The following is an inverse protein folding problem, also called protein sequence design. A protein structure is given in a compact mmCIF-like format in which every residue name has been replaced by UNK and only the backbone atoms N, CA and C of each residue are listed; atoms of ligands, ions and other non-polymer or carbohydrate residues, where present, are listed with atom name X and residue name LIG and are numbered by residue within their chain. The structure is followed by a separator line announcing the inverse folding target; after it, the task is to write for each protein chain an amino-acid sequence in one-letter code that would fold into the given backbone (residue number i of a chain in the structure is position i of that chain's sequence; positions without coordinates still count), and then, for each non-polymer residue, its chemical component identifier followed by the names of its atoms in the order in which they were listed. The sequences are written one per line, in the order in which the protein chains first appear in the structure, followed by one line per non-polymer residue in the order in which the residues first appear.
data_IF_009656248023
#
_entry.id   IF_009656248023
#
_cell.length_a   1.000
_cell.length_b   1.000
_cell.length_c   1.000
_cell.angle_alpha   90.00
_cell.angle_beta   90.00
_cell.angle_gamma   90.00
#
_symmetry.space_group_name_H-M   'P 1'
#
loop_
_entity.id
_entity.type
_entity.pdbx_description
1 polymer ?
#
# COMPACT_ATOMS: atom_id res chain seq x y z
N UNK A 1 -34.32 -14.20 -18.24
CA UNK A 1 -33.61 -13.42 -18.76
C UNK A 1 -32.83 -11.78 -17.65
N UNK A 2 -33.53 -11.63 -16.86
CA UNK A 2 -32.46 -10.75 -15.45
C UNK A 2 -31.66 -11.89 -15.10
N UNK A 3 -31.80 -12.86 -14.53
CA UNK A 3 -30.37 -13.85 -13.48
C UNK A 3 -29.34 -13.71 -14.96
N UNK A 4 -29.78 -14.58 -16.23
CA UNK A 4 -28.75 -14.55 -17.14
C UNK A 4 -27.67 -12.95 -17.27
N UNK A 5 -28.22 -12.04 -17.32
CA UNK A 5 -27.79 -10.65 -17.42
C UNK A 5 -26.88 -10.77 -16.03
N UNK A 6 -27.01 -10.51 -14.85
CA UNK A 6 -26.56 -10.57 -13.93
C UNK A 6 -25.36 -11.73 -13.68
N UNK A 7 -25.64 -12.94 -13.95
CA UNK A 7 -24.52 -13.75 -14.23
C UNK A 7 -23.35 -13.15 -15.30
N UNK A 8 -23.70 -12.98 -16.49
CA UNK A 8 -22.82 -12.20 -17.20
C UNK A 8 -22.30 -11.02 -17.07
N UNK A 9 -22.83 -10.08 -16.38
CA UNK A 9 -21.96 -9.11 -15.59
C UNK A 9 -21.07 -9.19 -14.60
N UNK A 10 -21.28 -10.20 -13.76
CA UNK A 10 -20.36 -10.74 -12.13
C UNK A 10 -19.15 -11.60 -13.32
N UNK A 11 -19.43 -12.16 -14.17
CA UNK A 11 -18.22 -13.01 -15.22
C UNK A 11 -17.52 -11.88 -15.64
N UNK A 12 -17.91 -10.83 -16.17
CA UNK A 12 -16.93 -9.60 -16.85
C UNK A 12 -16.36 -8.91 -16.35
N UNK A 13 -16.77 -8.56 -14.66
CA UNK A 13 -16.27 -7.91 -13.59
C UNK A 13 -15.47 -8.63 -12.79
N UNK A 14 -15.26 -9.90 -12.80
CA UNK A 14 -14.29 -10.97 -12.79
C UNK A 14 -13.20 -11.30 -13.33
N UNK A 15 -13.59 -11.28 -14.86
CA UNK A 15 -12.83 -11.73 -15.69
C UNK A 15 -11.80 -10.17 -16.07
N UNK A 16 -11.85 -9.25 -15.65
CA UNK A 16 -11.50 -8.31 -15.69
C UNK A 16 -10.68 -7.36 -14.39
N UNK A 17 -11.24 -7.82 -13.50
CA UNK A 17 -10.19 -7.90 -12.65
C UNK A 17 -9.51 -8.91 -12.22
N UNK A 18 -9.11 -10.15 -12.90
CA UNK A 18 -8.22 -10.64 -13.17
C UNK A 18 -7.19 -10.63 -13.48
N UNK A 19 -7.30 -10.05 -15.11
CA UNK A 19 -6.88 -9.89 -15.76
C UNK A 19 -5.72 -8.55 -15.91
N UNK A 20 -6.62 -7.54 -15.46
CA UNK A 20 -5.68 -6.25 -14.66
C UNK A 20 -4.41 -6.94 -13.20
N UNK A 21 -5.12 -7.51 -12.12
CA UNK A 21 -4.14 -7.91 -11.81
C UNK A 21 -3.08 -8.84 -12.19
N UNK A 22 -3.48 -10.16 -12.86
CA UNK A 22 -2.49 -10.93 -13.66
C UNK A 22 -1.43 -9.50 -14.59
N UNK A 23 -1.68 -8.50 -15.33
CA UNK A 23 -0.76 -7.77 -16.17
C UNK A 23 -0.04 -6.77 -15.01
N UNK A 24 -0.42 -6.43 -13.48
CA UNK A 24 0.01 -5.17 -12.99
C UNK A 24 1.04 -5.66 -12.10
N UNK A 25 0.89 -7.05 -11.54
CA UNK A 25 1.36 -7.27 -10.60
C UNK A 25 3.09 -8.34 -11.47
N UNK A 26 3.40 -8.61 -12.65
CA UNK A 26 4.35 -8.91 -12.81
C UNK A 26 5.22 -7.51 -13.96
N UNK A 27 4.40 -6.45 -13.87
CA UNK A 27 4.59 -5.38 -14.35
C UNK A 27 5.24 -4.45 -13.30
N UNK A 28 4.96 -4.32 -12.17
CA UNK A 28 5.11 -4.32 -10.56
C UNK A 28 6.61 -4.80 -10.37
N UNK A 29 6.43 -6.13 -10.85
CA UNK A 29 7.70 -7.01 -10.58
C UNK A 29 8.79 -6.52 -10.98
N UNK A 30 8.66 -6.53 -12.33
CA UNK A 30 10.00 -6.30 -13.44
C UNK A 30 10.06 -4.79 -13.03
N UNK A 31 9.38 -3.51 -13.08
CA UNK A 31 9.88 -2.30 -12.53
C UNK A 31 10.81 -2.59 -11.78
N UNK A 32 10.44 -2.98 -10.18
CA UNK A 32 11.02 -3.49 -9.24
C UNK A 32 12.83 -3.82 -9.32
N UNK A 33 12.74 -5.01 -10.28
CA UNK A 33 13.78 -5.50 -10.94
C UNK A 33 14.46 -4.46 -11.40
N UNK A 34 14.29 -3.83 -12.89
CA UNK A 34 15.05 -2.55 -13.03
C UNK A 34 15.46 -2.05 -12.00
N UNK A 35 14.57 -1.16 -11.20
CA UNK A 35 14.97 -0.48 -10.18
C UNK A 35 15.06 0.75 -10.72
N UNK A 36 16.10 1.71 -9.94
CA UNK A 36 16.87 2.65 -10.35
C UNK A 36 15.81 3.84 -10.60
N UNK A 37 16.23 4.64 -12.50
CA UNK A 37 15.03 5.78 -12.67
C UNK A 37 13.82 5.01 -12.95
N UNK A 38 13.32 3.92 -13.38
CA UNK A 38 12.12 3.27 -14.08
C UNK A 38 11.17 2.95 -12.40
N UNK A 39 11.62 2.61 -11.15
CA UNK A 39 11.34 2.53 -9.68
C UNK A 39 10.78 3.41 -9.53
N UNK A 40 11.67 4.65 -9.52
CA UNK A 40 11.39 6.29 -8.99
C UNK A 40 10.31 6.92 -9.64
N UNK A 41 10.49 6.83 -10.74
CA UNK A 41 9.55 7.38 -11.75
C UNK A 41 7.61 6.42 -11.88
N UNK A 42 8.01 5.18 -10.96
CA UNK A 42 6.76 4.48 -10.79
C UNK A 42 6.16 5.27 -9.35
N UNK A 43 7.39 5.51 -8.61
CA UNK A 43 6.84 6.28 -7.58
C UNK A 43 6.43 7.62 -7.20
N UNK A 44 6.86 8.09 -8.55
CA UNK A 44 6.51 9.45 -8.64
C UNK A 44 4.61 9.59 -8.76
N UNK A 45 4.58 8.90 -10.48
CA UNK A 45 3.15 8.74 -11.03
C UNK A 45 1.96 8.12 -9.78
N UNK A 46 2.70 7.36 -9.03
CA UNK A 46 2.21 6.79 -7.94
C UNK A 46 1.34 8.41 -7.15
N UNK A 47 2.21 8.77 -6.65
CA UNK A 47 1.83 10.21 -5.84
C UNK A 47 0.83 10.50 -6.70
N UNK A 48 0.63 11.33 -7.27
CA UNK A 48 -0.18 12.37 -8.51
C UNK A 48 -1.39 11.37 -8.64
N UNK A 49 -1.87 9.83 -8.54
CA UNK A 49 -2.59 8.97 -8.14
C UNK A 49 -3.43 8.77 -6.85
N UNK A 50 -2.41 8.98 -5.80
CA UNK A 50 -2.77 8.84 -4.16
C UNK A 50 -3.09 10.16 -3.98
N UNK A 51 -2.39 11.03 -4.01
CA UNK A 51 -3.10 12.75 -3.50
C UNK A 51 -4.14 13.73 -4.63
N UNK A 52 -4.15 12.68 -5.15
CA UNK A 52 -5.93 12.95 -5.64
C UNK A 52 -6.47 12.07 -5.09
N UNK A 53 -6.50 10.78 -4.54
CA UNK A 53 -7.58 10.27 -3.68
C UNK A 53 -7.66 10.21 -2.35
N UNK A 54 -6.29 10.52 -1.72
CA UNK A 54 -6.45 11.59 -0.78
C UNK A 54 -7.27 12.58 -0.90
N UNK A 55 -7.03 13.51 -1.22
CA UNK A 55 -7.64 15.12 -1.14
C UNK A 55 -9.45 14.31 -1.26
N UNK A 56 -9.62 13.84 -2.09
CA UNK A 56 -11.41 13.53 -2.24
C UNK A 56 -11.57 12.52 -0.84
N UNK A 57 -10.88 11.78 -0.09
CA UNK A 57 -11.32 11.05 0.99
C UNK A 57 -11.07 12.01 2.10
N UNK A 58 -10.54 13.40 2.19
CA UNK A 58 -10.52 14.24 2.80
C UNK A 58 -11.55 15.41 3.13
N UNK A 59 -12.22 15.35 2.03
CA UNK A 59 -13.08 16.68 1.20
C UNK A 59 -12.73 17.76 0.82
N UNK A 60 -11.49 17.46 -0.03
CA UNK A 60 -11.10 18.72 -0.89
C UNK A 60 -12.71 18.14 -2.09
N UNK A 61 -12.30 19.60 -3.37
CA UNK A 61 -13.01 19.27 -3.81
C UNK A 61 -12.15 19.16 -5.04
N UNK A 62 -12.38 18.17 -5.71
CA UNK A 62 -10.99 17.73 -6.57
C UNK A 62 -10.63 18.33 -7.73
N UNK A 63 -10.22 19.50 -7.73
CA UNK A 63 -9.58 20.68 -8.27
C UNK A 63 -8.60 20.46 -8.92
N UNK A 64 -7.89 19.90 -9.91
CA UNK A 64 -6.57 20.07 -10.31
C UNK A 64 -5.26 20.96 -9.10
N UNK A 65 -5.82 22.16 -9.14
CA UNK A 65 -5.03 22.52 -8.49
C UNK A 65 -4.94 22.55 -6.71
N UNK A 66 -5.80 22.37 -6.30
CA UNK A 66 -5.77 21.93 -4.62
C UNK A 66 -4.68 20.42 -4.18
N UNK A 67 -4.35 19.78 -5.40
CA UNK A 67 -3.70 18.92 -5.05
C UNK A 67 -2.19 19.47 -5.63
N UNK A 68 -1.85 20.39 -6.21
CA UNK A 68 -0.72 21.07 -6.78
C UNK A 68 0.63 20.93 -5.96
N UNK A 69 -0.09 21.45 -4.84
CA UNK A 69 1.14 21.58 -3.49
C UNK A 69 1.58 20.29 -3.11
N UNK A 70 0.38 19.67 -2.98
CA UNK A 70 0.65 18.12 -2.37
C UNK A 70 1.66 17.47 -3.18
N UNK A 71 1.30 17.10 -4.54
CA UNK A 71 1.77 16.52 -5.47
C UNK A 71 3.48 17.16 -5.73
N UNK A 72 3.91 18.47 -5.77
CA UNK A 72 4.70 19.62 -5.59
C UNK A 72 5.64 19.51 -4.18
N UNK A 73 5.10 18.73 -3.15
CA UNK A 73 5.77 18.72 -1.93
C UNK A 73 6.22 17.21 -1.48
N UNK A 74 5.37 16.20 -2.66
CA UNK A 74 5.64 14.95 -2.14
C UNK A 74 6.58 14.23 -3.44
N UNK A 75 6.59 14.85 -4.08
CA UNK A 75 7.43 14.75 -5.44
C UNK A 75 8.95 15.01 -5.31
N UNK A 76 9.12 16.42 -4.49
CA UNK A 76 9.95 16.95 -4.42
C UNK A 76 10.75 16.11 -2.89
N UNK A 77 9.85 15.76 -2.14
CA UNK A 77 10.86 14.84 -1.24
C UNK A 77 11.17 13.52 -1.66
N UNK A 78 10.65 12.89 -2.63
CA UNK A 78 11.01 11.42 -3.33
C UNK A 78 12.35 11.88 -4.31
N UNK A 79 12.07 13.49 -4.78
CA UNK A 79 13.41 13.93 -5.80
C UNK A 79 14.78 14.47 -4.69
N UNK A 80 14.23 14.69 -3.29
CA UNK A 80 15.27 15.29 -2.65
C UNK A 80 16.07 14.01 -1.83
N UNK A 81 15.18 12.71 -1.33
CA UNK A 81 15.86 11.40 -1.57
C UNK A 81 16.89 10.93 -2.05
N UNK A 82 16.79 11.36 -3.45
CA UNK A 82 17.22 10.45 -4.98
C UNK A 82 18.62 11.48 -5.04
N UNK A 83 18.48 13.15 -4.33
CA UNK A 83 19.36 14.03 -5.26
C UNK A 83 20.57 14.12 -3.84
N UNK A 84 19.97 14.09 -2.68
CA UNK A 84 20.56 14.40 -1.19
C UNK A 84 20.52 13.90 -0.18
N UNK A 85 19.47 12.80 -0.45
CA UNK A 85 19.43 12.08 1.06
C UNK A 85 18.05 11.72 1.69
N UNK A 86 17.81 10.74 2.21
CA UNK A 86 16.63 10.68 3.39
C UNK A 86 16.05 11.86 4.31
N UNK A 87 17.69 12.35 5.21
CA UNK A 87 17.02 13.10 6.39
C UNK A 87 16.39 14.81 5.57
N UNK A 88 17.36 14.57 4.57
CA UNK A 88 16.41 16.53 3.31
C UNK A 88 15.15 15.83 3.54
N UNK A 89 15.14 14.47 2.58
CA UNK A 89 13.38 14.22 2.34
C UNK A 89 12.44 14.18 3.15
N UNK A 90 12.96 13.50 4.76
CA UNK A 90 12.03 13.79 6.10
C UNK A 90 11.90 15.59 6.20
N UNK A 91 12.69 16.21 6.00
CA UNK A 91 12.38 17.77 6.07
C UNK A 91 11.37 18.09 5.23
N UNK A 92 11.30 17.84 3.97
CA UNK A 92 10.79 18.17 3.39
C UNK A 92 8.86 17.69 3.30
N UNK A 93 8.90 16.25 4.23
CA UNK A 93 7.77 15.33 4.38
C UNK A 93 7.16 17.09 5.96
N UNK A 94 8.08 17.20 6.62
CA UNK A 94 7.68 17.89 7.68
C UNK A 94 7.18 19.30 6.97
N UNK A 95 7.94 19.84 6.37
CA UNK A 95 7.41 21.28 5.50
C UNK A 95 5.70 21.29 4.68
N UNK A 96 5.77 19.88 3.90
CA UNK A 96 4.62 19.30 3.27
C UNK A 96 3.68 19.18 4.35
N UNK A 97 3.50 18.33 5.39
CA UNK A 97 2.63 18.85 7.19
C UNK A 97 2.03 19.46 7.07
N UNK A 98 2.94 21.14 7.44
CA UNK A 98 2.69 21.97 7.85
C UNK A 98 2.25 22.78 6.67
N UNK A 99 2.31 22.84 5.37
CA UNK A 99 1.83 23.49 4.37
C UNK A 99 0.15 23.07 4.03
N UNK A 100 0.18 21.58 4.14
CA UNK A 100 -1.31 21.03 3.97
C UNK A 100 -2.25 21.43 5.27
N UNK A 101 -1.70 21.30 6.60
CA UNK A 101 -2.41 21.92 7.59
C UNK A 101 -2.55 23.32 7.80
N UNK A 102 -1.43 24.20 7.30
CA UNK A 102 -1.91 25.98 7.14
C UNK A 102 -3.30 25.83 5.79
N UNK A 103 -2.90 25.11 4.53
CA UNK A 103 -4.01 25.75 3.61
C UNK A 103 -5.02 24.56 3.98
N UNK A 104 -5.47 23.45 4.64
CA UNK A 104 -6.81 23.23 5.62
C UNK A 104 -7.20 23.98 6.51
N UNK A 105 -6.42 24.45 7.74
CA UNK A 105 -6.93 25.53 7.97
C UNK A 105 -7.72 26.53 7.49
N UNK A 106 -6.76 27.41 6.38
CA UNK A 106 -7.67 28.66 5.88
C UNK A 106 -8.25 28.23 4.99
N UNK A 107 -9.10 27.19 4.46
CA UNK A 107 -10.19 26.72 3.48
C UNK A 107 -11.26 25.78 4.26
N UNK A 108 -10.86 25.90 5.95
CA UNK A 108 -11.90 25.19 6.84
C UNK A 108 -12.19 24.18 6.46
N UNK A 109 -11.31 23.31 6.16
CA UNK A 109 -11.32 21.94 6.33
C UNK A 109 -10.83 20.85 7.34
N UNK A 110 -10.91 19.88 6.88
CA UNK A 110 -9.95 19.11 8.63
C UNK A 110 -8.39 19.08 8.48
N UNK A 111 -8.16 20.04 9.78
CA UNK A 111 -7.05 19.97 9.55
C UNK A 111 -5.49 18.84 9.71
N UNK A 112 -6.21 17.96 10.88
CA UNK A 112 -5.79 16.72 11.00
C UNK A 112 -5.85 15.72 9.83
N UNK A 113 -6.35 15.49 9.08
CA UNK A 113 -6.51 14.68 8.20
C UNK A 113 -5.93 15.27 7.04
N UNK A 114 -6.05 16.34 6.81
CA UNK A 114 -4.71 17.42 5.79
C UNK A 114 -3.96 16.86 6.28
N UNK A 115 -3.07 17.31 7.32
CA UNK A 115 -1.51 16.95 8.08
C UNK A 115 -1.23 15.89 7.88
N UNK A 116 -1.72 14.63 8.13
CA UNK A 116 -1.77 12.93 8.03
C UNK A 116 -1.65 12.67 6.76
N UNK A 117 -2.05 13.50 5.38
CA UNK A 117 -2.10 12.91 4.34
C UNK A 117 -0.19 13.12 3.76
N UNK A 118 0.72 13.91 3.69
CA UNK A 118 2.01 13.59 3.74
C UNK A 118 2.63 12.49 4.51
N UNK A 119 1.78 12.20 5.58
CA UNK A 119 2.70 11.18 6.15
C UNK A 119 2.38 9.59 5.86
N UNK A 120 0.91 9.53 5.66
CA UNK A 120 0.57 8.27 5.19
C UNK A 120 1.08 7.90 3.25
N UNK A 121 1.06 8.88 2.90
CA UNK A 121 1.84 8.83 1.39
C UNK A 121 3.34 8.41 1.22
N UNK A 122 3.99 9.79 1.88
CA UNK A 122 5.03 10.05 1.32
C UNK A 122 6.02 8.96 2.24
N UNK A 123 6.06 9.11 3.36
CA UNK A 123 6.85 7.69 3.97
C UNK A 123 6.88 6.63 3.55
N UNK A 124 5.92 5.72 3.29
CA UNK A 124 5.57 4.46 2.49
C UNK A 124 6.32 4.13 1.54
N UNK A 125 6.02 5.20 0.05
CA UNK A 125 6.84 5.75 -1.19
C UNK A 125 8.68 5.77 -0.61
N UNK A 126 8.84 6.42 0.50
CA UNK A 126 10.46 7.07 0.52
C UNK A 126 10.79 5.08 1.42
N UNK A 127 9.81 5.06 1.90
CA UNK A 127 10.46 3.49 2.55
C UNK A 127 10.30 2.48 1.30
N UNK A 128 9.51 1.93 0.43
CA UNK A 128 9.68 1.65 -0.76
C UNK A 128 11.43 1.88 -1.60
N UNK A 129 11.47 2.94 -1.79
CA UNK A 129 12.52 3.44 -2.46
C UNK A 129 13.72 3.08 -1.46
N UNK A 130 13.74 3.46 -0.15
CA UNK A 130 15.11 3.45 1.00
C UNK A 130 15.04 1.83 0.57
N UNK A 131 14.10 0.91 0.80
CA UNK A 131 14.15 -0.47 0.98
C UNK A 131 14.89 -1.27 -0.34
N UNK A 132 14.34 -0.70 -2.13
CA UNK A 132 14.55 -0.86 -3.32
C UNK A 132 16.98 -0.43 -3.45
N UNK A 133 16.44 0.52 -2.75
CA UNK A 133 17.89 1.04 -3.02
C UNK A 133 19.42 0.42 -1.94
N UNK A 134 18.92 -0.60 -1.15
CA UNK A 134 19.69 -1.53 -0.42
C UNK A 134 20.69 -2.41 -1.36
N UNK A 135 22.22 -2.18 -1.10
CA UNK A 135 22.75 -3.01 -1.89
C UNK A 135 22.68 -4.58 -1.42
N UNK A 136 22.21 -5.94 -2.67
CA UNK A 136 22.27 -6.91 -2.26
C UNK A 136 20.98 -6.98 -1.95
N UNK A 137 20.44 -6.73 -1.12
CA UNK A 137 18.83 -7.25 -0.47
C UNK A 137 17.83 -6.23 -0.94
N UNK A 138 18.03 -5.21 -1.72
CA UNK A 138 17.32 -4.42 -2.52
C UNK A 138 16.30 -4.70 -2.85
N UNK A 139 16.35 -5.52 -4.08
CA UNK A 139 15.36 -6.38 -4.66
C UNK A 139 14.32 -7.24 -4.14
N UNK A 140 15.38 -8.20 -3.16
CA UNK A 140 14.57 -9.32 -2.16
C UNK A 140 13.96 -8.67 -1.09
N UNK A 141 14.12 -7.16 -0.89
CA UNK A 141 13.30 -7.11 0.68
C UNK A 141 11.93 -6.71 -0.17
N UNK A 142 11.88 -5.84 -0.89
CA UNK A 142 10.64 -5.43 -1.90
C UNK A 142 9.78 -6.51 -2.41
N UNK A 143 10.31 -7.28 -3.03
CA UNK A 143 9.79 -8.28 -3.59
C UNK A 143 9.29 -9.47 -2.54
N UNK A 144 10.03 -9.79 -0.93
CA UNK A 144 9.45 -10.28 -0.13
C UNK A 144 8.18 -9.65 0.60
N UNK A 145 8.56 -7.85 0.45
CA UNK A 145 7.26 -7.86 1.14
C UNK A 145 5.77 -7.17 0.53
N UNK A 146 6.05 -7.21 -0.96
CA UNK A 146 5.02 -7.53 -1.80
C UNK A 146 4.37 -9.10 -1.93
N UNK A 147 5.01 -10.16 -2.10
CA UNK A 147 4.43 -11.45 -1.87
C UNK A 147 3.86 -11.21 -0.20
N UNK A 148 4.27 -11.41 0.63
CA UNK A 148 3.84 -11.08 2.16
C UNK A 148 2.35 -10.07 2.04
N UNK A 149 2.62 -9.16 2.07
CA UNK A 149 0.98 -8.44 1.57
C UNK A 149 -0.31 -8.83 0.59
N UNK A 150 1.07 -9.39 -0.22
CA UNK A 150 -0.60 -9.98 -1.79
C UNK A 150 -1.09 -11.32 -1.00
N UNK A 151 0.16 -11.76 -0.22
CA UNK A 151 -0.67 -13.21 -0.12
C UNK A 151 -1.39 -13.17 1.04
N UNK A 152 -1.53 -12.13 1.98
CA UNK A 152 -1.91 -11.84 3.42
C UNK A 152 -3.57 -11.68 2.36
N UNK A 153 -3.83 -10.73 1.59
CA UNK A 153 -5.07 -9.85 1.37
C UNK A 153 -5.98 -11.62 0.57
N UNK A 154 -5.24 -11.81 -0.50
CA UNK A 154 -5.45 -13.29 -1.40
C UNK A 154 -6.39 -14.10 -0.37
N UNK A 155 -5.37 -14.28 0.49
CA UNK A 155 -5.66 -15.68 1.58
C UNK A 155 -7.14 -15.48 2.75
N UNK A 156 -6.54 -13.81 3.06
CA UNK A 156 -7.94 -13.55 3.64
C UNK A 156 -8.91 -13.61 3.05
N UNK A 157 -9.03 -12.97 1.60
CA UNK A 157 -10.51 -12.88 0.70
C UNK A 157 -10.85 -14.23 1.05
N UNK A 158 -10.27 -15.02 0.57
CA UNK A 158 -10.20 -16.59 0.07
C UNK A 158 -11.13 -17.42 1.31
N UNK A 159 -10.25 -17.37 2.66
CA UNK A 159 -10.36 -18.09 3.67
C UNK A 159 -11.50 -17.43 4.50
N UNK A 160 -11.79 -16.03 4.24
CA UNK A 160 -13.05 -15.13 5.30
C UNK A 160 -14.14 -15.69 4.18
N UNK A 161 -13.70 -15.80 2.88
CA UNK A 161 -14.88 -15.91 2.14
C UNK A 161 -15.54 -17.78 1.90
N UNK A 162 -15.02 -18.86 2.27
CA UNK A 162 -15.21 -19.96 2.88
C UNK A 162 -15.55 -20.24 4.22
N UNK A 163 -15.02 -19.70 5.22
CA UNK A 163 -15.15 -20.40 6.42
C UNK A 163 -16.25 -18.82 7.10
N UNK A 164 -17.69 -19.27 7.29
CA UNK A 164 -18.48 -18.26 7.69
C UNK A 164 -18.23 -18.01 9.30
N UNK A 165 -16.74 -17.07 10.03
CA UNK A 165 -16.89 -16.56 10.93
C UNK A 165 -17.65 -15.45 11.10
N UNK A 166 -17.75 -15.12 12.82
CA UNK A 166 -18.01 -14.04 13.09
C UNK A 166 -17.16 -12.84 12.34
N UNK A 167 -18.00 -11.16 12.37
CA UNK A 167 -17.35 -10.67 11.40
C UNK A 167 -16.06 -9.37 12.54
N UNK A 168 -15.23 -9.31 11.82
CA UNK A 168 -13.60 -8.52 12.39
C UNK A 168 -14.50 -6.93 12.60
N UNK A 169 -15.10 -6.15 11.50
CA UNK A 169 -15.42 -4.86 11.90
C UNK A 169 -16.59 -4.44 11.16
N UNK A 170 -17.86 -4.62 11.31
CA UNK A 170 -18.87 -4.95 10.63
C UNK A 170 -19.26 -3.31 10.22
N UNK A 171 -19.15 -2.34 10.98
CA UNK A 171 -19.29 -1.09 10.90
C UNK A 171 -18.29 -0.13 9.94
N UNK A 172 -17.08 -1.00 9.67
CA UNK A 172 -16.05 -0.66 8.28
C UNK A 172 -16.05 -1.10 7.39
N UNK A 173 -15.84 -2.73 7.71
CA UNK A 173 -15.73 -3.39 6.35
C UNK A 173 -16.74 -4.15 6.98
N UNK A 174 -17.48 -4.61 6.38
CA UNK A 174 -18.72 -5.69 7.06
C UNK A 174 -18.56 -7.13 6.24
N UNK A 175 -17.55 -7.50 5.12
CA UNK A 175 -16.41 -8.34 4.66
C UNK A 175 -15.68 -9.05 5.07
N UNK A 176 -15.06 -8.30 5.70
CA UNK A 176 -14.02 -8.62 6.49
C UNK A 176 -14.18 -9.42 7.87
N UNK A 177 -13.81 -10.92 8.15
CA UNK A 177 -13.69 -12.21 9.21
C UNK A 177 -12.99 -12.15 10.06
N UNK A 178 -12.79 -12.86 11.18
CA UNK A 178 -11.70 -12.99 12.20
C UNK A 178 -11.08 -14.60 11.77
N UNK A 179 -11.67 -15.51 10.55
CA UNK A 179 -11.10 -16.20 10.18
C UNK A 179 -10.34 -15.94 9.05
N UNK A 180 -10.53 -15.06 8.38
CA UNK A 180 -10.22 -14.50 6.82
C UNK A 180 -8.82 -13.55 7.49
N UNK A 181 -8.58 -12.89 9.10
CA UNK A 181 -7.55 -12.22 9.33
C UNK A 181 -6.38 -13.31 9.49
N UNK A 182 -6.96 -14.42 10.63
CA UNK A 182 -5.94 -15.41 11.00
C UNK A 182 -5.39 -16.20 9.89
N UNK A 183 -6.32 -16.74 9.06
CA UNK A 183 -5.77 -17.35 7.93
C UNK A 183 -5.02 -16.77 7.18
N UNK A 184 -5.55 -15.34 6.69
CA UNK A 184 -4.60 -14.25 5.93
C UNK A 184 -3.04 -14.24 6.49
N UNK A 185 -3.26 -14.06 7.60
CA UNK A 185 -1.31 -13.54 8.22
C UNK A 185 -0.91 -14.98 8.23
N UNK A 186 -1.82 -16.38 8.91
CA UNK A 186 -1.08 -17.55 8.98
C UNK A 186 -0.13 -17.36 7.50
N UNK A 187 -0.82 -17.52 6.61
CA UNK A 187 -0.73 -17.54 5.21
C UNK A 187 0.77 -16.53 4.43
N UNK A 188 0.63 -15.46 5.24
CA UNK A 188 1.48 -14.31 5.11
C UNK A 188 3.01 -14.66 5.71
N UNK A 189 2.71 -15.68 6.74
CA UNK A 189 3.90 -15.89 7.76
C UNK A 189 4.29 -17.00 6.91
N UNK A 190 3.76 -18.23 6.38
CA UNK A 190 4.22 -18.99 5.16
C UNK A 190 4.96 -18.71 3.84
N UNK A 191 4.06 -17.59 3.15
CA UNK A 191 4.78 -16.80 2.45
C UNK A 191 5.67 -16.47 2.67
N UNK A 192 6.01 -15.64 3.70
CA UNK A 192 7.22 -15.00 3.85
C UNK A 192 8.69 -16.07 4.69
N UNK A 193 8.30 -17.03 4.53
CA UNK A 193 9.23 -18.33 5.80
C UNK A 193 9.34 -18.92 4.04
N UNK A 194 9.08 -19.20 2.97
CA UNK A 194 9.20 -19.57 1.65
C UNK A 194 9.79 -18.47 1.09
N UNK A 195 9.77 -17.56 0.96
CA UNK A 195 10.28 -16.46 -0.07
C UNK A 195 11.42 -16.55 0.80
N UNK A 196 11.83 -16.30 1.96
CA UNK A 196 12.98 -16.06 2.85
C UNK A 196 13.73 -17.24 2.66
N UNK A 197 13.45 -18.13 2.82
CA UNK A 197 14.47 -19.17 2.54
C UNK A 197 14.82 -19.85 1.05
N UNK A 198 13.97 -19.00 0.14
CA UNK A 198 14.85 -19.31 -1.46
C UNK A 198 15.65 -17.59 -1.49
N UNK A 199 15.01 -17.15 -0.96
CA UNK A 199 16.03 -15.84 -0.61
C UNK A 199 17.52 -15.05 0.15
N UNK A 200 17.72 -16.65 0.92
CA UNK A 200 18.59 -17.03 1.72
C UNK A 200 19.31 -17.79 0.78
N UNK A 201 18.95 -18.38 0.21
CA UNK A 201 19.75 -19.47 -0.95
C UNK A 201 20.58 -18.65 -2.16
N UNK A 202 20.10 -17.55 -2.00
CA UNK A 202 20.79 -16.29 -3.30
C UNK A 202 21.44 -15.50 -2.45
N UNK A 203 21.53 -15.42 -1.65
CA UNK A 203 22.21 -14.30 -0.81
C UNK A 203 21.58 -12.39 -0.96
N UNK A 204 20.29 -12.89 -1.11
CA UNK A 204 19.59 -11.64 -1.77
C UNK A 204 18.10 -11.39 -0.18
N UNK A 205 18.30 -11.90 0.95
CA UNK A 205 17.80 -11.39 2.08
C UNK A 205 18.79 -11.23 3.63
N UNK A 206 17.79 -9.83 3.58
CA UNK A 206 18.64 -9.27 4.87
C UNK A 206 18.41 -10.17 6.43
N UNK A 207 17.71 -11.03 6.23
CA UNK A 207 17.86 -11.98 7.37
C UNK A 207 18.19 -13.46 7.71
N UNK A 208 18.95 -13.68 8.57
CA UNK A 208 19.49 -14.77 8.47
C UNK A 208 18.83 -16.08 8.70
N UNK A 209 17.80 -16.22 8.76
CA UNK A 209 16.97 -17.71 8.88
C UNK A 209 15.75 -17.89 7.71
N UNK A 210 15.48 -18.59 7.44
CA UNK A 210 13.65 -18.52 7.04
C UNK A 210 12.59 -18.65 7.98
N UNK A 211 12.97 -18.90 9.63
CA UNK A 211 11.86 -18.54 10.42
C UNK A 211 11.85 -17.78 10.96
N UNK A 212 12.92 -16.47 10.77
CA UNK A 212 12.57 -15.34 10.86
C UNK A 212 11.70 -14.49 9.62
N UNK A 213 11.87 -14.99 8.60
CA UNK A 213 10.73 -14.94 7.37
C UNK A 213 9.64 -15.35 7.91
N UNK A 214 8.98 -16.18 8.23
CA UNK A 214 8.09 -16.73 9.05
C UNK A 214 7.27 -16.02 9.72
N UNK A 215 7.78 -15.17 10.89
CA UNK A 215 7.73 -14.34 12.12
C UNK A 215 7.47 -12.96 11.91
N UNK A 216 8.38 -12.57 10.71
CA UNK A 216 8.06 -11.01 9.81
C UNK A 216 6.72 -11.11 9.10
N UNK A 217 6.50 -12.34 8.33
CA UNK A 217 5.85 -12.75 7.60
C UNK A 217 4.26 -12.39 8.26
N UNK A 218 4.57 -12.82 9.37
CA UNK A 218 3.05 -12.62 10.49
C UNK A 218 3.04 -11.15 10.76
N UNK A 219 4.07 -10.63 11.09
CA UNK A 219 4.14 -9.06 11.60
C UNK A 219 3.58 -8.14 10.33
N UNK A 220 4.07 -8.48 9.50
CA UNK A 220 3.86 -7.78 8.16
C UNK A 220 2.58 -8.11 7.97
N UNK A 221 1.76 -9.04 7.62
CA UNK A 221 0.35 -9.23 7.57
C UNK A 221 -0.41 -8.67 8.63
N UNK A 222 -0.11 -8.71 9.64
CA UNK A 222 -1.07 -7.80 10.88
C UNK A 222 -1.33 -6.49 10.48
N UNK A 223 0.09 -5.93 10.14
CA UNK A 223 0.59 -4.60 9.74
C UNK A 223 -0.55 -4.18 8.32
N UNK A 224 -0.33 -4.86 7.44
CA UNK A 224 -0.70 -4.81 6.36
C UNK A 224 -2.78 -5.08 6.39
N UNK A 225 -3.06 -5.76 7.37
CA UNK A 225 -4.50 -5.84 7.90
C UNK A 225 -4.95 -4.20 8.44
N UNK A 226 -3.84 -4.36 9.33
CA UNK A 226 -4.62 -3.18 9.91
C UNK A 226 -4.60 -1.71 9.34
N UNK A 227 -3.69 -1.65 8.00
CA UNK A 227 -3.72 -0.75 7.25
C UNK A 227 -4.63 -0.25 6.36
N UNK A 228 -5.35 -1.82 5.87
CA UNK A 228 -6.92 -1.93 4.63
C UNK A 228 -7.77 -0.95 5.57
N UNK A 229 -7.81 -1.97 7.33
CA UNK A 229 -8.91 -1.29 8.29
C UNK A 229 -8.87 0.25 8.56
N UNK A 230 -7.75 0.67 8.78
CA UNK A 230 -7.33 1.84 8.45
C UNK A 230 -7.86 2.68 7.28
N UNK A 231 -7.62 2.64 6.38
CA UNK A 231 -7.82 3.28 5.19
C UNK A 231 -9.68 2.99 4.81
N UNK A 232 -10.16 1.80 5.21
CA UNK A 232 -11.62 1.44 4.79
C UNK A 232 -12.59 2.15 6.17
N UNK A 233 -12.15 3.08 7.45
CA UNK A 233 -12.63 3.56 8.41
C UNK A 233 -12.63 5.12 7.75
N UNK A 234 -11.58 5.10 7.13
CA UNK A 234 -11.24 6.71 6.64
C UNK A 234 -12.05 6.82 5.43
N UNK A 235 -12.52 5.82 4.82
CA UNK A 235 -13.92 5.51 3.66
C UNK A 235 -14.93 6.32 4.15
N UNK A 236 -15.43 5.04 5.22
CA UNK A 236 -16.53 5.27 5.83
C UNK A 236 -16.74 6.79 6.75
N UNK A 237 -15.69 7.16 7.20
CA UNK A 237 -16.21 8.62 7.82
C UNK A 237 -16.58 9.92 6.27
N UNK A 238 -16.05 9.64 5.32
CA UNK A 238 -16.83 10.34 3.83
C UNK A 238 -18.08 9.52 3.47
N UNK A 239 -18.85 8.76 3.83
CA UNK A 239 -19.57 7.67 3.56
C UNK A 239 -19.09 7.28 1.53
N UNK A 240 -18.08 7.23 1.47
CA UNK A 240 -17.21 6.65 0.66
C UNK A 240 -16.86 5.20 0.77
N UNK A 241 -17.44 4.42 -1.01
CA UNK A 241 -16.72 3.31 -0.37
C UNK A 241 -15.53 2.59 -1.46
N UNK A 242 -15.03 3.07 -2.33
CA UNK A 242 -13.74 3.32 -2.86
C UNK A 242 -13.30 4.38 -2.41
N UNK A 243 -11.76 4.61 -2.87
CA UNK A 243 -10.86 5.79 -2.92
C UNK A 243 -11.31 6.56 -4.14
N UNK A 244 -11.15 5.85 -5.65
CA UNK A 244 -11.16 6.14 -6.68
C UNK A 244 -11.78 5.43 -7.72
N UNK A 245 -11.62 5.51 -8.89
CA UNK A 245 -12.13 5.24 -10.25
C UNK A 245 -10.91 4.74 -10.98
N UNK A 246 -9.66 4.85 -11.31
CA UNK A 246 -8.63 4.88 -11.90
C UNK A 246 -8.44 3.59 -12.66
N UNK A 247 -7.97 2.74 -11.10
CA UNK A 247 -7.88 1.15 -12.08
C UNK A 247 -9.46 0.74 -12.33
N UNK A 248 -9.47 0.26 -13.75
CA UNK A 248 -10.63 -0.38 -14.32
C UNK A 248 -11.00 -1.69 -13.30
N UNK A 249 -12.53 -1.64 -12.64
CA UNK A 249 -12.88 -3.38 -12.36
C UNK A 249 -12.16 -2.60 -10.45
N UNK A 250 -11.21 -2.35 -10.39
CA UNK A 250 -10.55 -1.85 -9.12
C UNK A 250 -10.55 -0.82 -8.59
N UNK A 251 -11.06 0.20 -8.47
CA UNK A 251 -11.28 1.49 -7.76
C UNK A 251 -9.94 2.63 -7.86
N UNK A 252 -9.53 2.83 -6.91
CA UNK A 252 -8.61 3.29 -6.51
C UNK A 252 -7.23 2.79 -6.80
N UNK A 253 -5.94 3.60 -6.56
CA UNK A 253 -4.84 3.06 -6.13
C UNK A 253 -4.42 2.96 -5.12
N UNK A 254 -4.92 3.45 -3.73
CA UNK A 254 -4.93 4.25 -2.47
C UNK A 254 -5.74 2.25 -2.20
N UNK A 255 -6.88 1.66 -2.89
CA UNK A 255 -7.41 0.72 -2.60
C UNK A 255 -6.80 -0.55 -2.61
N UNK A 256 -5.57 -0.29 -3.25
CA UNK A 256 -5.01 -1.82 -3.91
C UNK A 256 -3.41 -1.54 -2.85
N UNK A 257 -3.23 -0.63 -2.62
CA UNK A 257 -1.62 -0.37 -2.14
C UNK A 257 -1.95 -0.06 -0.41
N UNK A 258 -3.30 0.25 0.35
CA UNK A 258 -3.31 0.12 1.65
C UNK A 258 -2.68 -0.41 2.59
N UNK A 259 -2.79 -1.55 2.24
CA UNK A 259 -1.67 -2.84 3.34
C UNK A 259 -0.47 -2.48 3.23
N UNK A 260 -0.03 -1.70 1.97
CA UNK A 260 1.76 -1.80 1.67
C UNK A 260 1.71 -0.68 2.09
N UNK A 261 0.98 0.67 2.59
CA UNK A 261 1.43 2.08 3.36
C UNK A 261 1.57 2.14 4.27
N UNK A 262 1.25 1.05 5.39
CA UNK A 262 1.40 0.56 6.39
C UNK A 262 2.53 -0.68 6.86
N UNK A 263 2.83 -1.51 5.49
CA UNK A 263 3.62 -2.08 5.83
C UNK A 263 5.24 -1.81 5.20
N UNK A 264 5.38 -1.39 4.72
CA UNK A 264 6.47 -0.18 3.94
C UNK A 264 7.35 0.05 5.13
N UNK A 265 7.01 1.21 5.58
CA UNK A 265 7.75 1.58 6.58
C UNK A 265 8.04 0.71 7.93
N UNK A 266 6.80 -0.17 8.47
CA UNK A 266 7.45 -1.36 9.03
C UNK A 266 8.90 -1.92 8.42
N UNK A 267 8.59 -2.58 7.25
CA UNK A 267 9.82 -3.13 6.64
C UNK A 267 11.25 -2.56 6.76
N UNK A 268 11.32 -1.36 6.51
CA UNK A 268 12.13 -0.31 6.09
C UNK A 268 12.34 0.23 7.50
N UNK A 269 12.22 -0.22 8.93
CA UNK A 269 12.48 -0.34 9.97
C UNK A 269 12.97 -1.36 10.69
N UNK A 270 12.34 -2.56 9.90
CA UNK A 270 13.00 -3.71 10.43
C UNK A 270 14.56 -4.04 9.72
N UNK A 271 14.30 -4.03 8.70
CA UNK A 271 15.72 -3.79 7.59
C UNK A 271 17.14 -3.10 8.28
N UNK A 272 16.25 -1.64 8.78
CA UNK A 272 17.70 -0.76 9.25
C UNK A 272 18.28 -1.08 10.32
N UNK A 273 17.03 -1.75 11.21
CA UNK A 273 17.88 -2.63 12.59
C UNK A 273 18.27 -3.27 12.68
N UNK A 274 18.52 -4.61 11.41
CA UNK A 274 19.20 -5.53 11.56
C UNK A 274 19.95 -5.80 10.52
N UNK A 275 20.08 -4.41 9.71
CA UNK A 275 21.10 -4.52 8.63
C UNK A 275 21.75 -3.02 9.19
#
# INVERSE_FOLDING_TARGET
MAALRVSLVTLSDFAVRTASTAALAPMILFIVWIGEWVFFLLLLTSIVLLASEWNRLTGGSGAAFSNMTFVVLAGGSLASAWFFGYIEALVVVAAAVGVEALLAWRKKRNVPFAAFGPIYIIVPLLALMWLRGQPVVGIGSVVWLFLVVWSTDIFAYLIGGTLHSAKLAPSISPGKTWAGLIGGVTCAGLAGGIAGAYLLSIEAFVFETWSTGIQLGIFIGVTAQIGDLGESWLKRLRMLKDSGRIIPGHGGLLDRVDGLMTSAPMMAVLVWVVG
#
